data_IF_615012151090
#
_entry.id   IF_615012151090
#
_cell.length_a   1.000
_cell.length_b   1.000
_cell.length_c   1.000
_cell.angle_alpha   90.00
_cell.angle_beta   90.00
_cell.angle_gamma   90.00
#
_symmetry.space_group_name_H-M   'P 1'
#
loop_
_entity.id
_entity.type
_entity.pdbx_description
1 polymer ?
#
# COMPACT_ATOMS: atom_id res chain seq x y z
N UNK A 1 -12.35 6.44 4.58
CA UNK A 1 -11.21 7.38 4.72
C UNK A 1 -10.15 6.48 5.45
N UNK A 2 -9.06 6.09 5.45
CA UNK A 2 -8.10 5.14 6.23
C UNK A 2 -6.68 5.43 5.22
N UNK A 3 -5.51 6.66 6.27
CA UNK A 3 -4.31 7.04 6.19
C UNK A 3 -3.38 6.43 7.40
N UNK A 4 -2.34 6.22 7.11
CA UNK A 4 -1.15 6.11 8.04
C UNK A 4 0.05 6.74 7.67
N UNK A 5 1.16 6.54 8.41
CA UNK A 5 2.09 7.80 7.98
C UNK A 5 3.52 6.37 8.00
N UNK A 6 4.23 6.59 6.77
CA UNK A 6 6.10 5.98 6.71
C UNK A 6 7.16 6.99 7.36
N UNK A 7 7.97 7.03 8.09
CA UNK A 7 8.80 7.61 8.24
C UNK A 7 10.01 7.31 7.19
N UNK A 8 10.26 9.00 6.90
CA UNK A 8 11.28 8.66 5.69
C UNK A 8 12.81 7.77 6.27
N UNK A 9 13.22 7.36 7.42
CA UNK A 9 14.00 6.88 8.11
C UNK A 9 13.91 5.34 7.38
N UNK A 10 12.89 4.98 7.30
CA UNK A 10 12.09 3.59 7.18
C UNK A 10 12.20 3.50 5.80
N UNK A 11 12.13 4.61 4.72
CA UNK A 11 12.02 4.33 3.58
C UNK A 11 13.35 4.25 2.80
N UNK A 12 14.15 4.18 3.99
CA UNK A 12 15.73 4.30 3.65
C UNK A 12 16.57 2.95 4.21
N UNK A 13 15.72 2.32 4.79
CA UNK A 13 16.14 0.97 5.85
C UNK A 13 16.30 -0.43 5.08
N UNK A 14 16.21 -1.63 5.36
CA UNK A 14 16.80 -2.42 4.92
C UNK A 14 15.70 -3.39 5.13
N UNK A 15 14.48 -2.84 5.91
CA UNK A 15 13.21 -3.93 5.42
C UNK A 15 12.52 -3.88 3.89
N UNK A 16 12.07 -4.83 3.62
CA UNK A 16 11.21 -5.20 2.72
C UNK A 16 9.60 -4.35 2.51
N UNK A 17 9.40 -4.65 3.77
CA UNK A 17 7.82 -3.68 3.80
C UNK A 17 7.44 -3.32 4.94
N UNK A 18 6.42 -2.43 4.94
CA UNK A 18 5.96 -1.50 6.06
C UNK A 18 4.52 -1.70 6.24
N UNK A 19 3.74 -2.50 6.91
CA UNK A 19 2.33 -2.68 7.46
C UNK A 19 2.07 -1.67 8.00
N UNK A 20 0.77 -1.06 7.87
CA UNK A 20 -0.07 -0.35 8.52
C UNK A 20 -0.53 -0.86 9.76
N UNK A 21 -1.37 0.07 10.62
CA UNK A 21 -2.35 -0.83 11.60
C UNK A 21 -3.27 -1.08 11.02
N UNK A 22 -4.32 -2.36 11.78
CA UNK A 22 -5.59 -3.04 10.94
C UNK A 22 -6.23 -1.86 10.75
N UNK A 23 -7.68 -2.03 10.24
CA UNK A 23 -8.53 -1.30 10.37
C UNK A 23 -9.71 -2.55 9.29
N UNK A 24 -10.93 -2.04 9.69
CA UNK A 24 -11.94 -2.39 9.31
C UNK A 24 -12.91 -1.99 8.31
N UNK A 25 -13.04 -2.86 6.99
CA UNK A 25 -14.05 -2.68 5.57
C UNK A 25 -15.58 -3.57 6.18
N UNK A 26 -16.77 -2.53 6.11
CA UNK A 26 -17.81 -3.25 5.90
C UNK A 26 -17.81 -4.16 4.54
N UNK A 27 -18.72 -4.95 4.80
CA UNK A 27 -18.87 -5.61 3.84
C UNK A 27 -20.48 -6.86 4.45
N UNK A 28 -21.40 -6.07 3.60
CA UNK A 28 -22.93 -6.40 3.88
C UNK A 28 -22.36 -6.06 5.14
N UNK A 29 -23.22 -7.43 6.04
CA UNK A 29 -23.30 -7.11 7.47
C UNK A 29 -21.80 -7.20 8.34
N UNK A 30 -21.21 -7.71 8.15
CA UNK A 30 -19.32 -7.94 8.51
C UNK A 30 -18.78 -6.87 8.40
N UNK A 31 -17.91 -6.91 9.94
CA UNK A 31 -16.58 -5.70 9.31
C UNK A 31 -15.51 -6.76 9.14
N UNK A 32 -14.43 -6.37 7.95
CA UNK A 32 -13.52 -7.13 7.65
C UNK A 32 -12.30 -6.67 8.01
N UNK A 33 -11.29 -7.26 8.65
CA UNK A 33 -10.07 -6.20 9.04
C UNK A 33 -8.63 -6.51 7.98
N UNK A 34 -8.61 -5.43 7.51
CA UNK A 34 -7.53 -4.89 6.70
C UNK A 34 -6.07 -4.40 6.86
N UNK A 35 -5.16 -4.80 6.39
CA UNK A 35 -4.65 -3.46 6.29
C UNK A 35 -3.41 -3.47 4.68
N UNK A 36 -2.72 -2.23 4.80
CA UNK A 36 -2.12 -1.31 3.54
C UNK A 36 -0.56 -2.18 4.22
N UNK A 37 0.51 -2.55 2.90
CA UNK A 37 1.43 -3.02 3.03
C UNK A 37 2.32 -2.18 1.96
N UNK A 38 3.35 -1.52 2.29
CA UNK A 38 3.97 -0.98 1.41
C UNK A 38 5.27 -1.75 1.53
N UNK A 39 5.58 -2.23 -0.19
CA UNK A 39 6.47 -3.22 -0.29
C UNK A 39 7.57 -2.18 -1.38
N UNK A 40 8.85 -2.86 -0.80
CA UNK A 40 10.02 -2.18 -1.92
C UNK A 40 10.38 -3.00 -3.01
N UNK A 41 10.25 -2.30 -4.33
CA UNK A 41 11.02 -2.48 -5.19
C UNK A 41 11.79 -3.57 -5.33
N UNK A 42 11.61 -4.19 -6.14
CA UNK A 42 12.63 -5.99 -6.50
C UNK A 42 13.55 -5.28 -7.54
N UNK A 43 14.88 -4.77 -6.94
CA UNK A 43 16.02 -4.13 -7.92
C UNK A 43 16.67 -5.50 -8.45
N UNK A 44 17.17 -6.79 -7.43
CA UNK A 44 17.66 -7.77 -8.22
C UNK A 44 17.24 -8.92 -6.83
N UNK A 45 17.67 -10.21 -7.33
CA UNK A 45 17.68 -11.47 -6.97
C UNK A 45 18.34 -11.70 -6.11
N UNK A 46 19.44 -11.06 -5.61
CA UNK A 46 20.77 -11.27 -4.98
C UNK A 46 20.35 -10.73 -3.53
N UNK A 47 20.60 -11.12 -2.09
CA UNK A 47 20.63 -10.80 -0.71
C UNK A 47 20.42 -9.31 -0.92
N UNK A 48 19.46 -8.70 -0.18
CA UNK A 48 19.24 -7.54 -0.40
C UNK A 48 18.66 -6.57 -1.17
N UNK A 49 18.46 -7.51 -2.29
CA UNK A 49 17.42 -7.21 -3.72
C UNK A 49 16.44 -6.28 -3.60
N UNK A 50 15.86 -6.63 -2.93
CA UNK A 50 14.58 -6.56 -2.38
C UNK A 50 14.24 -5.57 -0.76
N UNK A 51 14.79 -4.19 -1.00
CA UNK A 51 14.10 -3.59 0.24
C UNK A 51 14.55 -2.01 0.25
N UNK A 52 13.65 -0.99 0.79
CA UNK A 52 13.75 0.33 0.75
C UNK A 52 15.01 1.22 0.20
N UNK A 53 15.99 0.60 1.29
CA UNK A 53 17.47 0.98 0.78
C UNK A 53 17.98 0.72 -0.39
N UNK A 54 18.01 -0.21 -0.87
CA UNK A 54 18.36 -0.49 -2.27
C UNK A 54 17.32 -0.40 -3.65
N UNK A 55 15.88 -0.20 -3.46
CA UNK A 55 15.01 0.53 -4.05
C UNK A 55 15.16 1.72 -3.79
N UNK A 56 15.60 2.53 -3.09
CA UNK A 56 15.83 4.19 -2.89
C UNK A 56 14.30 4.71 -2.84
N UNK A 57 14.01 3.73 -1.52
CA UNK A 57 12.37 4.21 -1.34
C UNK A 57 11.45 4.13 -2.42
N UNK A 58 11.53 3.22 -3.48
CA UNK A 58 10.85 2.64 -4.52
C UNK A 58 9.60 1.86 -4.03
N UNK A 59 8.33 1.32 -4.91
CA UNK A 59 7.65 0.39 -4.55
C UNK A 59 6.55 0.11 -4.62
N UNK A 60 5.34 -0.55 -4.62
CA UNK A 60 4.12 -0.82 -4.41
C UNK A 60 3.07 -0.55 -3.11
N UNK A 61 1.92 -0.33 -3.61
CA UNK A 61 0.80 -0.62 -2.26
C UNK A 61 0.09 -1.54 -2.61
N UNK A 62 -0.42 -2.51 -1.36
CA UNK A 62 -0.96 -3.27 -1.12
C UNK A 62 -2.13 -3.70 -0.18
N UNK A 63 -3.32 -4.08 -0.59
CA UNK A 63 -4.47 -3.74 0.71
C UNK A 63 -4.43 -5.42 0.54
N UNK A 64 -4.54 -6.05 2.10
CA UNK A 64 -4.92 -7.16 2.28
C UNK A 64 -5.52 -7.57 3.12
N UNK A 65 -7.01 -7.91 2.88
CA UNK A 65 -7.81 -9.17 3.75
C UNK A 65 -7.26 -9.72 4.83
N UNK A 66 -7.49 -9.13 6.36
CA UNK A 66 -6.94 -10.69 7.12
C UNK A 66 -7.71 -11.46 7.55
N UNK A 67 -8.92 -11.80 7.25
CA UNK A 67 -9.54 -12.76 6.90
C UNK A 67 -10.11 -13.14 5.78
N UNK A 68 -11.14 -14.32 6.14
CA UNK A 68 -12.13 -15.09 4.55
C UNK A 68 -13.51 -13.59 4.78
N UNK A 69 -13.55 -12.58 3.57
CA UNK A 69 -14.51 -12.38 3.84
C UNK A 69 -16.14 -13.21 2.95
N UNK A 70 -17.55 -12.68 3.56
CA UNK A 70 -18.18 -13.26 3.38
C UNK A 70 -18.79 -14.06 2.20
N UNK A 71 -19.10 -14.96 2.16
CA UNK A 71 -19.68 -15.76 1.27
C UNK A 71 -20.19 -14.56 0.00
N UNK A 72 -20.28 -14.70 -1.13
CA UNK A 72 -20.73 -14.01 -2.18
C UNK A 72 -20.61 -12.22 -1.54
N UNK A 73 -19.58 -11.96 -1.16
CA UNK A 73 -19.39 -10.72 -1.11
C UNK A 73 -18.63 -10.24 -2.34
N UNK A 74 -19.68 -8.58 -2.59
CA UNK A 74 -19.19 -8.02 -3.67
C UNK A 74 -17.51 -7.19 -3.27
N UNK A 75 -17.18 -7.50 -5.07
CA UNK A 75 -15.46 -7.01 -5.07
C UNK A 75 -15.75 -5.27 -4.46
N UNK A 76 -14.29 -5.18 -3.93
CA UNK A 76 -14.25 -3.65 -3.20
C UNK A 76 -13.30 -2.77 -4.24
N UNK A 77 -13.97 -1.72 -4.77
CA UNK A 77 -13.04 -0.65 -5.38
C UNK A 77 -12.61 -0.05 -4.47
N UNK A 78 -11.17 0.51 -4.86
CA UNK A 78 -10.37 1.14 -3.51
C UNK A 78 -8.88 2.14 -5.01
N UNK A 79 -8.73 2.63 -4.27
CA UNK A 79 -7.45 3.36 -4.33
C UNK A 79 -6.55 3.88 -3.56
N UNK A 80 -5.08 3.72 -3.98
CA UNK A 80 -4.13 4.52 -3.33
C UNK A 80 -3.72 5.77 -3.43
N UNK A 81 -3.37 6.55 -2.55
CA UNK A 81 -2.44 8.12 -2.90
C UNK A 81 -1.04 8.38 -1.92
N UNK A 82 -0.35 8.80 -2.58
CA UNK A 82 0.79 9.46 -1.53
C UNK A 82 0.30 11.03 -0.90
N UNK A 83 1.09 11.67 0.45
CA UNK A 83 0.82 12.49 0.55
C UNK A 83 -0.48 13.27 1.39
N UNK A 84 -0.43 14.83 1.26
CA UNK A 84 -1.72 15.27 1.25
C UNK A 84 -2.04 16.12 -0.45
N UNK A 85 -0.89 15.85 -0.99
CA UNK A 85 -0.89 16.33 -2.79
C UNK A 85 -3.01 15.60 -3.01
N UNK A 86 -3.70 15.93 -3.48
CA UNK A 86 -4.87 16.05 -3.96
C UNK A 86 -4.85 15.94 -5.57
N UNK A 87 -3.50 16.11 -6.22
CA UNK A 87 -3.28 15.96 -7.55
C UNK A 87 -3.84 14.68 -8.06
N UNK A 88 -3.97 14.76 -9.43
CA UNK A 88 -4.34 13.04 -10.09
C UNK A 88 -3.14 12.10 -10.03
N UNK A 89 -1.94 12.85 -9.91
CA UNK A 89 -0.42 11.78 -10.00
C UNK A 89 -0.17 11.81 -8.83
N UNK A 90 -0.99 11.92 -7.84
CA UNK A 90 -0.36 11.53 -6.27
C UNK A 90 -1.51 10.47 -6.40
N UNK A 91 -2.11 9.68 -6.95
CA UNK A 91 -3.18 8.91 -6.76
C UNK A 91 -2.84 7.63 -7.95
N UNK A 92 -3.68 6.72 -7.61
CA UNK A 92 -3.29 5.55 -8.55
C UNK A 92 -5.10 5.40 -9.30
N UNK A 93 -4.97 4.89 -10.11
CA UNK A 93 -6.35 4.53 -10.78
C UNK A 93 -7.00 3.65 -10.08
N UNK A 94 -8.25 3.45 -9.82
CA UNK A 94 -9.29 2.76 -8.90
C UNK A 94 -8.99 1.18 -9.53
N UNK A 95 -8.46 0.29 -8.34
CA UNK A 95 -8.96 -0.72 -8.58
C UNK A 95 -10.03 -1.38 -7.85
N UNK A 96 -10.10 -2.67 -8.31
CA UNK A 96 -11.89 -3.39 -8.03
C UNK A 96 -11.12 -4.75 -7.93
N UNK A 97 -11.25 -5.10 -6.57
CA UNK A 97 -10.61 -6.61 -6.80
C UNK A 97 -11.66 -7.37 -5.79
N UNK A 98 -11.49 -8.57 -6.45
CA UNK A 98 -12.43 -9.88 -5.34
C UNK A 98 -11.47 -10.31 -4.04
N UNK A 99 -11.74 -10.10 -2.88
CA UNK A 99 -10.81 -10.67 -1.78
C UNK A 99 -11.44 -11.93 -1.29
N UNK A 100 -12.26 -13.00 -2.27
CA UNK A 100 -12.38 -14.16 -2.08
C UNK A 100 -11.28 -15.29 -2.13
N UNK A 101 -10.83 -15.02 -3.60
CA UNK A 101 -10.37 -15.49 -4.57
C UNK A 101 -8.74 -15.04 -3.91
N UNK A 102 -8.27 -13.79 -3.93
CA UNK A 102 -7.27 -13.68 -3.25
C UNK A 102 -7.10 -12.22 -2.33
N UNK A 103 -6.62 -13.03 -0.92
CA UNK A 103 -6.56 -11.89 -0.07
C UNK A 103 -5.63 -10.33 -0.15
N UNK A 104 -4.95 -10.50 -1.41
CA UNK A 104 -4.19 -9.50 -1.48
C UNK A 104 -4.78 -8.76 -2.53
N UNK A 105 -5.03 -7.14 -2.83
CA UNK A 105 -5.52 -6.82 -4.06
C UNK A 105 -4.06 -5.72 -3.60
N UNK A 106 -4.13 -5.16 -5.24
CA UNK A 106 -2.90 -4.50 -5.22
C UNK A 106 -3.21 -3.46 -6.44
N UNK A 107 -1.94 -2.57 -6.95
CA UNK A 107 -1.98 -2.35 -8.07
C UNK A 107 -1.57 -3.37 -9.55
N UNK A 108 -2.08 -3.34 -10.40
CA UNK A 108 -1.49 -4.42 -11.72
C UNK A 108 0.20 -4.62 -11.55
N UNK A 109 1.07 -5.60 -12.27
CA UNK A 109 2.75 -6.08 -11.86
C UNK A 109 3.06 -5.05 -12.65
N UNK A 110 2.47 -4.49 -14.02
CA UNK A 110 2.94 -3.59 -15.06
C UNK A 110 2.67 -1.91 -14.62
N UNK A 111 1.96 -1.75 -13.24
CA UNK A 111 1.85 -0.51 -12.87
C UNK A 111 2.68 0.16 -12.72
N UNK A 112 3.51 1.52 -12.49
CA UNK A 112 4.85 2.37 -12.44
C UNK A 112 5.00 2.00 -10.76
N UNK A 113 5.88 2.04 -10.51
CA UNK A 113 6.59 2.02 -8.96
C UNK A 113 6.21 3.14 -8.03
N UNK A 114 5.44 3.77 -7.44
CA UNK A 114 5.94 4.55 -6.79
C UNK A 114 6.99 5.47 -6.30
N UNK A 115 7.45 6.07 -5.80
CA UNK A 115 8.71 6.55 -5.82
C UNK A 115 8.15 7.75 -3.90
N UNK A 116 8.33 6.85 -2.71
CA UNK A 116 7.32 7.33 -1.88
C UNK A 116 8.60 8.56 -1.40
N UNK A 117 10.01 8.48 -1.71
CA UNK A 117 10.71 9.88 -0.76
C UNK A 117 9.97 11.10 -1.75
N UNK A 118 9.64 11.25 -2.92
CA UNK A 118 8.94 12.65 -3.49
C UNK A 118 7.86 13.25 -3.28
N UNK A 119 7.04 12.08 -1.80
CA UNK A 119 6.20 12.59 -1.00
C UNK A 119 6.38 12.62 0.26
N UNK A 120 7.81 12.73 0.97
CA UNK A 120 7.74 13.06 2.37
C UNK A 120 7.52 14.45 2.06
N UNK A 121 7.18 14.82 3.28
CA UNK A 121 6.46 15.62 3.89
C UNK A 121 7.43 16.45 4.63
N UNK A 122 8.28 17.34 4.64
CA UNK A 122 9.75 17.87 5.66
C UNK A 122 9.12 18.29 6.90
N UNK A 123 7.96 18.52 7.35
CA UNK A 123 7.69 19.17 8.25
C UNK A 123 7.55 17.92 9.52
N UNK A 124 7.20 16.72 8.75
CA UNK A 124 6.95 15.55 9.61
C UNK A 124 7.67 14.03 9.47
N UNK A 125 8.65 14.42 8.64
CA UNK A 125 9.79 13.53 7.98
C UNK A 125 9.03 12.13 7.64
N UNK A 126 7.55 12.48 7.49
CA UNK A 126 7.02 11.14 7.02
C UNK A 126 6.31 11.00 5.50
N UNK A 127 5.60 9.78 4.90
CA UNK A 127 5.43 9.94 3.70
C UNK A 127 3.90 9.84 4.17
N UNK A 128 2.54 10.21 3.74
CA UNK A 128 1.45 9.98 4.16
C UNK A 128 1.08 8.82 3.04
N UNK A 129 0.27 7.88 3.19
CA UNK A 129 -0.40 6.87 2.57
C UNK A 129 -1.68 6.88 2.70
N UNK A 130 -2.60 6.71 1.86
CA UNK A 130 -4.60 6.99 1.99
C UNK A 130 -4.68 6.10 1.16
N UNK A 131 -5.57 5.48 1.69
CA UNK A 131 -6.74 4.36 1.31
C UNK A 131 -8.26 4.90 0.78
#
# INVERSE_FOLDING_TARGET
>A
HFSFRVSASRLESRDKHVVSERFFIRLGDMKVPFTVRVIAKLVHKHKHGQCFRTARGRGRLELKCESTPPEGADPIRFRFGLGTCEQPECRCDVVEHDFSGNSVGGLPADAKDWDFKTAVDPGTASCAIRL
#
